data_IF_718990326998
#
_entry.id   IF_718990326998
#
_cell.length_a   1.000
_cell.length_b   1.000
_cell.length_c   1.000
_cell.angle_alpha   90.00
_cell.angle_beta   90.00
_cell.angle_gamma   90.00
#
_symmetry.space_group_name_H-M   'P 1'
#
loop_
_entity.id
_entity.type
_entity.pdbx_description
1 polymer ?
#
# COMPACT_ATOMS: atom_id res chain seq x y z
N UNK A 1 -6.34 -9.74 11.66
CA UNK A 1 -7.66 -9.31 10.50
C UNK A 1 -7.16 -8.17 9.31
N UNK A 2 -6.07 -7.59 9.28
CA UNK A 2 -5.53 -6.52 8.72
C UNK A 2 -4.93 -6.89 7.17
N UNK A 3 -4.51 -8.02 6.41
CA UNK A 3 -4.02 -8.26 6.11
C UNK A 3 -5.20 -8.39 4.45
N UNK A 4 -6.36 -9.10 4.94
CA UNK A 4 -7.53 -9.33 4.21
C UNK A 4 -7.91 -8.06 3.97
N UNK A 5 -8.35 -7.27 4.37
CA UNK A 5 -8.86 -5.49 3.91
C UNK A 5 -7.70 -5.06 3.41
N UNK A 6 -6.42 -5.01 3.25
CA UNK A 6 -5.54 -4.08 2.82
C UNK A 6 -5.29 -4.70 0.94
N UNK A 7 -5.75 -5.93 1.39
CA UNK A 7 -5.78 -7.12 0.00
C UNK A 7 -6.62 -6.35 -1.21
N UNK A 8 -7.75 -6.50 -0.28
CA UNK A 8 -9.18 -5.56 -1.21
C UNK A 8 -8.67 -4.33 -2.03
N UNK A 9 -8.25 -3.65 -0.82
CA UNK A 9 -8.00 -2.05 -1.49
C UNK A 9 -7.09 -2.24 -2.36
N UNK A 10 -5.59 -3.25 -2.28
CA UNK A 10 -4.52 -3.25 -3.15
C UNK A 10 -5.12 -3.74 -4.61
N UNK A 11 -6.15 -4.64 -4.43
CA UNK A 11 -6.88 -5.51 -5.81
C UNK A 11 -7.46 -4.51 -6.63
N UNK A 12 -8.29 -3.97 -5.59
CA UNK A 12 -9.18 -2.76 -5.93
C UNK A 12 -7.79 -1.41 -7.00
N UNK A 13 -6.59 -1.10 -6.50
CA UNK A 13 -5.96 -0.14 -6.80
C UNK A 13 -5.11 -1.04 -8.28
N UNK A 14 -4.68 -2.46 -8.10
CA UNK A 14 -4.09 -3.06 -8.87
C UNK A 14 -4.92 -3.24 -10.58
N UNK A 15 -6.60 -3.39 -9.76
CA UNK A 15 -7.05 -3.45 -11.05
C UNK A 15 -7.41 -2.34 -12.07
N UNK A 16 -7.25 -1.26 -11.47
CA UNK A 16 -6.93 0.16 -11.72
C UNK A 16 -6.06 0.42 -12.98
N UNK A 17 -4.67 -0.06 -12.36
CA UNK A 17 -3.21 0.44 -13.42
C UNK A 17 -3.10 -0.77 -14.01
N UNK A 18 -3.21 -2.07 -13.95
CA UNK A 18 -2.89 -3.37 -14.52
C UNK A 18 -4.43 -3.86 -15.35
N UNK A 19 -5.64 -4.02 -14.75
CA UNK A 19 -6.59 -4.67 -14.89
C UNK A 19 -6.34 -6.11 -14.05
N UNK A 20 -6.73 -7.20 -14.51
CA UNK A 20 -7.02 -8.34 -14.05
C UNK A 20 -5.34 -8.92 -13.85
N UNK A 21 -4.99 -9.26 -12.63
CA UNK A 21 -3.87 -9.46 -12.06
C UNK A 21 -4.08 -10.86 -11.69
N UNK A 22 -2.87 -11.85 -11.70
CA UNK A 22 -2.50 -13.48 -10.86
C UNK A 22 -2.57 -13.16 -9.70
N UNK A 23 -3.08 -14.32 -9.47
CA UNK A 23 -3.43 -14.90 -8.20
C UNK A 23 -2.16 -14.51 -7.40
N UNK A 24 -1.53 -14.73 -7.58
CA UNK A 24 0.13 -15.11 -7.49
C UNK A 24 0.55 -13.19 -6.60
N UNK A 25 0.64 -12.25 -7.33
CA UNK A 25 0.74 -11.15 -6.70
C UNK A 25 -0.28 -10.92 -5.52
N UNK A 26 -1.16 -11.55 -5.23
CA UNK A 26 -2.17 -11.09 -4.06
C UNK A 26 -1.40 -12.21 -2.99
N UNK A 27 -0.87 -13.36 -3.67
CA UNK A 27 -0.11 -14.27 -2.16
C UNK A 27 1.26 -13.55 -2.13
N UNK A 28 2.09 -12.71 -2.77
CA UNK A 28 3.28 -11.75 -2.51
C UNK A 28 2.83 -10.75 -1.77
N UNK A 29 2.07 -9.82 -2.47
CA UNK A 29 1.40 -8.84 -1.28
C UNK A 29 0.91 -9.37 0.21
N UNK A 30 0.41 -10.21 0.24
CA UNK A 30 0.00 -10.88 1.46
C UNK A 30 1.54 -10.92 2.22
N UNK A 31 2.62 -11.52 1.83
CA UNK A 31 3.99 -12.09 2.39
C UNK A 31 4.27 -11.08 2.36
N UNK A 32 5.10 -10.30 1.46
CA UNK A 32 5.28 -9.10 1.86
C UNK A 32 4.78 -8.09 3.00
N UNK A 33 3.56 -7.75 3.20
CA UNK A 33 2.86 -7.34 4.52
C UNK A 33 3.26 -8.09 5.68
N UNK A 34 2.98 -9.28 5.67
CA UNK A 34 3.73 -10.29 6.88
C UNK A 34 5.24 -10.12 7.07
N UNK A 35 6.29 -9.84 6.11
CA UNK A 35 7.01 -9.81 6.37
C UNK A 35 7.51 -8.23 7.18
N UNK A 36 7.11 -7.16 6.82
CA UNK A 36 7.08 -6.09 7.58
C UNK A 36 6.92 -5.96 9.17
N UNK A 37 6.83 -7.23 9.45
CA UNK A 37 6.16 -7.87 11.42
C UNK A 37 5.77 -6.24 11.71
N UNK A 38 4.59 -5.69 11.21
CA UNK A 38 4.41 -4.43 11.77
C UNK A 38 3.68 -4.85 13.39
N UNK A 39 3.94 -3.78 14.21
CA UNK A 39 3.70 -4.10 15.46
C UNK A 39 2.15 -3.37 15.91
N UNK A 40 2.02 -4.05 17.02
CA UNK A 40 0.48 -3.49 17.56
C UNK A 40 -0.02 -2.12 17.50
N UNK A 41 0.95 -1.10 17.79
CA UNK A 41 0.65 0.54 16.93
C UNK A 41 0.38 0.44 15.66
N UNK A 42 1.40 -0.16 14.81
CA UNK A 42 1.44 0.14 13.36
C UNK A 42 0.16 -1.05 12.78
N UNK A 43 -0.67 -2.09 13.36
CA UNK A 43 -1.62 -2.98 13.34
C UNK A 43 -2.74 -1.78 13.07
N UNK A 44 -2.97 -1.05 14.35
CA UNK A 44 -4.36 -0.32 14.67
C UNK A 44 -4.07 1.31 13.79
N UNK A 45 -2.82 1.22 13.04
CA UNK A 45 -3.49 2.76 12.40
C UNK A 45 -3.36 2.24 10.98
N UNK A 46 -2.91 0.71 10.29
CA UNK A 46 -3.66 -0.10 9.68
C UNK A 46 -5.12 -0.17 9.65
N UNK A 47 -5.61 -0.39 11.04
CA UNK A 47 -7.04 -0.43 10.76
C UNK A 47 -7.98 0.88 10.38
N UNK A 48 -7.32 1.87 11.02
CA UNK A 48 -7.98 3.23 11.38
C UNK A 48 -7.72 3.66 9.42
N UNK A 49 -6.67 3.56 9.08
CA UNK A 49 -6.01 4.04 7.41
C UNK A 49 -7.29 2.67 6.47
N UNK A 50 -7.22 1.75 6.77
CA UNK A 50 -8.25 1.04 6.19
C UNK A 50 -9.43 1.69 6.48
N UNK A 51 -10.36 1.72 7.51
CA UNK A 51 -11.78 2.34 7.74
C UNK A 51 -12.31 3.61 7.14
N UNK A 52 -11.06 4.78 7.26
CA UNK A 52 -11.11 6.28 7.02
C UNK A 52 -10.53 6.30 5.88
N UNK A 53 -9.02 6.35 5.73
CA UNK A 53 -8.65 6.76 4.22
C UNK A 53 -7.74 5.86 3.77
N UNK A 54 -9.15 4.81 3.28
CA UNK A 54 -8.84 3.85 2.03
C UNK A 54 -8.72 4.30 0.75
N UNK A 55 -9.40 5.50 0.48
CA UNK A 55 -9.48 6.44 -0.85
C UNK A 55 -8.37 7.31 -0.90
N UNK A 56 -7.61 7.81 0.24
CA UNK A 56 -6.65 8.56 -0.11
C UNK A 56 -5.22 7.32 -0.16
N UNK A 57 -5.44 6.33 0.57
CA UNK A 57 -4.32 5.17 0.11
C UNK A 57 -4.24 4.97 -1.31
N UNK A 58 -5.41 4.71 -1.70
CA UNK A 58 -5.91 4.11 -2.84
C UNK A 58 -5.21 5.30 -3.81
N UNK A 59 -5.51 7.12 -3.88
CA UNK A 59 -4.67 7.81 -4.43
C UNK A 59 -3.14 8.14 -4.29
N UNK A 60 -2.91 7.98 -3.43
CA UNK A 60 -1.43 8.16 -3.23
C UNK A 60 -0.44 7.27 -3.85
N UNK A 61 -1.36 5.54 -4.12
CA UNK A 61 -0.78 4.48 -5.01
C UNK A 61 -1.10 4.81 -6.21
N UNK A 62 -1.56 5.61 -7.04
CA UNK A 62 -2.02 5.15 -8.20
C UNK A 62 -1.35 6.93 -8.76
N UNK A 63 -1.11 7.93 -7.81
CA UNK A 63 0.04 8.76 -8.36
C UNK A 63 1.47 8.38 -8.48
N UNK A 64 2.05 7.51 -7.46
CA UNK A 64 3.13 6.59 -7.47
C UNK A 64 2.99 6.14 -8.34
N UNK A 65 2.33 5.44 -8.57
CA UNK A 65 2.77 4.45 -9.58
C UNK A 65 2.31 4.92 -10.73
N UNK A 66 2.09 5.94 -11.47
CA UNK A 66 1.90 6.53 -12.30
C UNK A 66 3.40 7.38 -12.60
N UNK A 67 3.69 7.87 -11.73
CA UNK A 67 4.95 8.57 -11.34
C UNK A 67 6.14 7.69 -11.97
N UNK A 68 5.81 6.73 -11.03
CA UNK A 68 7.06 5.36 -11.67
C UNK A 68 7.17 5.44 -12.85
N UNK A 69 5.82 5.12 -13.35
CA UNK A 69 5.64 4.63 -14.92
C UNK A 69 5.92 5.43 -15.95
N UNK A 70 6.29 6.67 -15.90
CA UNK A 70 6.47 7.64 -16.50
C UNK A 70 8.49 7.99 -16.26
N UNK A 71 9.26 6.94 -15.83
CA UNK A 71 10.37 6.94 -15.44
C UNK A 71 10.94 5.52 -15.58
N UNK A 72 9.94 4.97 -15.64
CA UNK A 72 10.41 2.89 -16.25
C UNK A 72 11.38 2.86 -16.96
N UNK A 73 12.21 1.76 -16.93
CA UNK A 73 13.16 1.23 -17.32
C UNK A 73 12.09 0.71 -18.67
N UNK A 74 12.63 0.60 -19.99
CA UNK A 74 11.92 -0.05 -21.32
C UNK A 74 11.85 -1.59 -20.80
N UNK A 75 10.25 -2.26 -21.10
CA UNK A 75 10.13 -3.60 -20.90
C UNK A 75 9.78 -3.71 -19.40
N UNK A 76 9.44 -3.18 -18.03
CA UNK A 76 9.37 -3.55 -17.00
C UNK A 76 8.24 -4.25 -16.66
N UNK A 77 7.33 -4.07 -17.91
CA UNK A 77 6.38 -4.91 -17.36
C UNK A 77 5.99 -6.26 -16.72
N UNK A 78 7.42 -7.16 -17.29
CA UNK A 78 7.71 -8.29 -15.93
C UNK A 78 7.58 -8.33 -15.05
N UNK A 79 8.24 -6.83 -14.57
CA UNK A 79 8.44 -6.32 -13.11
C UNK A 79 7.47 -5.96 -12.69
N UNK A 80 6.26 -5.14 -13.38
CA UNK A 80 5.25 -4.00 -12.71
C UNK A 80 4.50 -4.67 -11.60
N UNK A 81 3.99 -5.62 -11.64
CA UNK A 81 3.42 -6.54 -10.33
C UNK A 81 4.03 -6.65 -8.92
N UNK A 82 5.18 -6.57 -9.13
CA UNK A 82 6.30 -6.67 -8.19
C UNK A 82 6.51 -5.60 -7.71
N UNK A 83 6.44 -4.34 -8.54
CA UNK A 83 6.39 -3.11 -8.32
C UNK A 83 5.48 -2.39 -7.69
N UNK A 84 4.12 -2.91 -8.16
CA UNK A 84 3.20 -2.54 -7.86
C UNK A 84 3.12 -2.74 -6.11
N UNK A 85 3.09 -4.31 -5.93
CA UNK A 85 3.87 -4.33 -3.94
C UNK A 85 4.42 -3.47 -3.45
N UNK A 86 5.74 -3.22 -3.73
CA UNK A 86 6.75 -2.11 -3.17
C UNK A 86 6.53 -0.89 -3.15
N UNK A 87 5.44 -0.70 -4.28
CA UNK A 87 4.86 0.78 -4.32
C UNK A 87 3.78 1.23 -3.04
N UNK A 88 2.58 0.26 -3.17
CA UNK A 88 1.66 0.11 -2.48
C UNK A 88 2.28 -0.04 -0.67
N UNK A 89 3.43 -0.72 -0.62
CA UNK A 89 3.73 -1.06 0.63
C UNK A 89 4.49 0.29 1.32
N UNK A 90 5.44 0.78 -0.01
CA UNK A 90 5.28 2.35 0.31
C UNK A 90 4.42 3.23 0.87
N UNK A 91 3.52 3.29 -0.08
CA UNK A 91 2.53 4.43 0.42
C UNK A 91 1.62 4.15 1.99
N UNK A 92 1.69 3.01 2.10
CA UNK A 92 0.92 2.44 3.66
C UNK A 92 1.65 2.74 4.47
N UNK A 93 3.43 2.74 4.49
CA UNK A 93 4.32 3.09 5.32
C UNK A 93 4.51 4.53 5.65
N UNK A 94 4.41 5.15 4.39
CA UNK A 94 4.31 6.74 4.69
C UNK A 94 2.76 7.44 5.22
N UNK A 95 1.76 6.96 5.39
CA UNK A 95 0.68 7.19 6.24
C UNK A 95 0.86 6.59 7.68
N UNK A 96 1.49 5.20 7.83
CA UNK A 96 1.98 4.83 9.34
C UNK A 96 2.39 6.07 9.81
N UNK A 97 3.52 6.12 9.32
CA UNK A 97 4.50 7.59 9.57
C UNK A 97 3.68 9.32 9.89
N UNK A 98 2.75 9.03 8.76
CA UNK A 98 1.96 10.49 8.87
C UNK A 98 1.50 10.56 10.51
N UNK A 99 0.67 9.24 10.84
CA UNK A 99 -0.15 9.01 11.69
C UNK A 99 0.59 9.16 13.00
N UNK A 100 1.86 8.27 13.14
CA UNK A 100 2.54 8.57 14.16
C UNK A 100 3.03 9.80 14.49
N UNK A 101 3.72 10.78 13.48
CA UNK A 101 4.02 12.13 13.40
C UNK A 101 3.13 13.14 14.40
N UNK A 102 1.89 12.67 13.63
CA UNK A 102 0.73 13.49 13.79
C UNK A 102 -0.22 13.26 15.15
N UNK A 103 -0.06 12.09 15.62
CA UNK A 103 -0.56 11.49 16.85
C UNK A 103 0.48 11.70 18.38
N UNK A 104 1.59 11.84 17.72
CA UNK A 104 2.81 12.69 18.89
C UNK A 104 2.49 13.92 19.02
N UNK A 105 2.28 14.84 17.92
CA UNK A 105 2.41 16.45 18.11
C UNK A 105 1.25 16.78 18.89
N UNK A 106 -0.21 15.77 18.45
CA UNK A 106 -1.25 16.20 19.13
C UNK A 106 -1.19 15.93 21.19
N UNK A 107 0.13 15.26 21.61
CA UNK A 107 -0.15 14.97 22.59
C UNK A 107 0.70 16.01 23.35
N UNK A 108 1.68 16.70 22.72
CA UNK A 108 2.49 17.54 23.54
C UNK A 108 2.07 19.20 23.15
N UNK A 109 0.85 19.13 22.35
CA UNK A 109 0.52 20.63 22.28
C UNK A 109 -0.76 21.06 23.34
#
# INVERSE_FOLDING_TARGET
>A
MCASNLTVIFKSCLTEVEGEAPDSVFSDFETAIRNKKYDVQDTTIIEAVVKEEADSLKQSFLESFADYEKSAPAGWNAEKSAKSVEIFCGCLEILINYYYNNTIAGQFS
#
